data_IF_604519662907
#
_entry.id   IF_604519662907
#
_cell.length_a   1.000
_cell.length_b   1.000
_cell.length_c   1.000
_cell.angle_alpha   90.00
_cell.angle_beta   90.00
_cell.angle_gamma   90.00
#
_symmetry.space_group_name_H-M   'P 1'
#
loop_
_entity.id
_entity.type
_entity.pdbx_description
1 polymer ?
#
# COMPACT_ATOMS: atom_id res chain seq x y z
N UNK A 1 33.43 -30.43 -89.10
CA UNK A 1 33.86 -30.39 -87.54
C UNK A 1 33.10 -28.83 -87.48
N UNK A 2 32.91 -28.28 -85.84
CA UNK A 2 32.20 -27.22 -86.04
C UNK A 2 30.42 -26.94 -86.09
N UNK A 3 30.23 -27.92 -85.54
CA UNK A 3 28.42 -28.07 -85.20
C UNK A 3 28.18 -28.69 -84.04
N UNK A 4 29.09 -27.77 -82.77
CA UNK A 4 28.42 -28.82 -81.40
C UNK A 4 28.82 -27.49 -80.63
N UNK A 5 28.66 -26.16 -80.38
CA UNK A 5 28.38 -25.21 -79.31
C UNK A 5 27.70 -24.49 -79.06
N UNK A 6 26.33 -24.24 -79.92
CA UNK A 6 25.46 -23.02 -79.15
C UNK A 6 24.10 -24.02 -78.40
N UNK A 7 23.83 -25.24 -78.01
CA UNK A 7 23.50 -25.74 -77.21
C UNK A 7 24.20 -25.66 -75.52
N UNK A 8 25.68 -25.71 -75.37
CA UNK A 8 26.12 -25.84 -74.03
C UNK A 8 26.44 -24.13 -73.32
N UNK A 9 26.63 -23.50 -74.27
CA UNK A 9 26.57 -21.74 -73.84
C UNK A 9 25.19 -21.26 -73.26
N UNK A 10 23.95 -21.87 -74.04
CA UNK A 10 22.69 -21.32 -73.16
C UNK A 10 22.66 -22.04 -72.26
N UNK A 11 22.70 -23.25 -71.18
CA UNK A 11 22.25 -23.99 -70.32
C UNK A 11 23.83 -23.44 -69.46
N UNK A 12 25.02 -23.26 -69.49
CA UNK A 12 26.03 -22.56 -68.80
C UNK A 12 25.51 -21.13 -68.03
N UNK A 13 25.04 -20.06 -69.56
CA UNK A 13 24.41 -19.35 -69.01
C UNK A 13 23.37 -18.92 -68.05
N UNK A 14 22.35 -19.85 -68.52
CA UNK A 14 21.20 -20.09 -66.85
C UNK A 14 21.39 -21.03 -65.98
N UNK A 15 22.64 -21.64 -65.84
CA UNK A 15 22.91 -22.17 -64.84
C UNK A 15 23.63 -21.20 -63.71
N UNK A 16 24.37 -20.44 -64.60
CA UNK A 16 25.21 -19.35 -63.96
C UNK A 16 24.97 -18.31 -63.63
N UNK A 17 23.37 -17.84 -64.25
CA UNK A 17 22.19 -17.25 -63.98
C UNK A 17 21.25 -17.13 -62.55
N UNK A 18 21.55 -18.94 -62.04
CA UNK A 18 20.56 -19.60 -61.42
C UNK A 18 21.02 -19.51 -60.04
N UNK A 19 22.71 -19.95 -60.16
CA UNK A 19 23.98 -20.01 -59.28
C UNK A 19 23.94 -18.59 -58.96
N UNK A 20 24.18 -17.51 -59.21
CA UNK A 20 24.32 -16.38 -58.91
C UNK A 20 22.75 -15.62 -57.92
N UNK A 21 21.80 -16.26 -58.60
CA UNK A 21 20.92 -15.69 -57.80
C UNK A 21 20.40 -16.90 -56.57
N UNK A 22 20.80 -17.72 -56.45
CA UNK A 22 21.00 -18.61 -55.59
C UNK A 22 21.79 -18.14 -54.33
N UNK A 23 22.75 -17.32 -54.79
CA UNK A 23 24.41 -17.00 -54.05
C UNK A 23 23.80 -15.53 -53.28
N UNK A 24 22.70 -15.05 -53.74
CA UNK A 24 22.28 -13.11 -53.73
C UNK A 24 21.38 -13.28 -52.77
N UNK A 25 20.30 -14.23 -52.89
CA UNK A 25 19.09 -14.49 -52.10
C UNK A 25 19.14 -14.20 -50.63
N UNK A 26 19.87 -14.70 -50.30
CA UNK A 26 20.68 -15.06 -48.69
C UNK A 26 21.32 -13.90 -48.00
N UNK A 27 21.74 -13.25 -49.25
CA UNK A 27 22.48 -11.59 -48.70
C UNK A 27 21.50 -10.95 -48.53
N UNK A 28 20.28 -10.96 -48.94
CA UNK A 28 19.53 -9.47 -49.11
C UNK A 28 18.17 -9.98 -47.79
N UNK A 29 18.32 -11.24 -47.20
CA UNK A 29 17.27 -11.54 -45.87
C UNK A 29 18.13 -11.63 -44.90
N UNK A 30 19.59 -11.51 -44.62
CA UNK A 30 20.49 -11.30 -43.51
C UNK A 30 20.67 -9.79 -43.14
N UNK A 31 20.58 -8.92 -44.23
CA UNK A 31 20.64 -7.59 -44.36
C UNK A 31 18.82 -6.81 -43.53
N UNK A 32 18.11 -7.71 -43.89
CA UNK A 32 16.81 -7.19 -43.43
C UNK A 32 16.32 -7.87 -42.09
N UNK A 33 17.05 -8.54 -41.64
CA UNK A 33 16.92 -9.38 -40.50
C UNK A 33 18.20 -8.40 -39.24
N UNK A 34 19.38 -8.00 -39.80
CA UNK A 34 20.27 -6.81 -38.98
C UNK A 34 19.41 -5.33 -39.32
N UNK A 35 18.89 -5.09 -39.81
CA UNK A 35 18.25 -4.07 -39.88
C UNK A 35 16.91 -3.77 -39.28
N UNK A 36 16.09 -5.15 -38.71
CA UNK A 36 15.17 -5.12 -37.86
C UNK A 36 15.20 -5.31 -36.53
N UNK A 37 16.18 -5.86 -36.30
CA UNK A 37 16.72 -5.62 -35.17
C UNK A 37 17.39 -5.03 -34.47
N UNK A 38 18.36 -3.94 -35.31
CA UNK A 38 18.76 -3.32 -34.86
C UNK A 38 17.54 -2.08 -34.91
N UNK A 39 17.08 -1.91 -35.41
CA UNK A 39 15.87 -0.90 -34.84
C UNK A 39 14.91 -1.67 -33.70
N UNK A 40 14.75 -2.69 -33.56
CA UNK A 40 14.38 -3.21 -32.68
C UNK A 40 14.71 -2.85 -31.14
N UNK A 41 16.08 -2.84 -30.89
CA UNK A 41 16.83 -2.49 -29.91
C UNK A 41 16.82 -0.99 -29.86
N UNK A 42 16.45 -0.17 -30.33
CA UNK A 42 16.84 1.12 -30.29
C UNK A 42 15.13 2.25 -29.66
N UNK A 43 14.51 1.36 -30.03
CA UNK A 43 12.83 1.09 -29.41
C UNK A 43 12.41 1.40 -28.59
N UNK A 44 12.27 2.50 -27.86
CA UNK A 44 11.55 3.02 -26.40
C UNK A 44 10.13 2.93 -26.49
N UNK A 45 9.35 1.67 -25.99
CA UNK A 45 8.20 1.07 -25.81
C UNK A 45 7.57 1.83 -24.67
N UNK A 46 6.38 2.77 -24.73
CA UNK A 46 5.79 3.87 -23.84
C UNK A 46 4.19 3.57 -23.80
N UNK A 47 4.39 2.88 -23.10
CA UNK A 47 2.67 2.38 -22.31
C UNK A 47 1.79 3.21 -22.08
N UNK A 48 0.82 3.95 -22.42
CA UNK A 48 -0.05 5.00 -21.75
C UNK A 48 -0.88 4.32 -22.03
N UNK A 49 -2.37 5.76 -21.37
CA UNK A 49 -3.79 5.45 -21.09
C UNK A 49 -4.74 6.87 -21.33
N UNK A 50 -5.68 6.91 -21.85
CA UNK A 50 -6.23 8.25 -22.18
C UNK A 50 -6.80 9.07 -21.13
N UNK A 51 -7.18 8.54 -19.82
CA UNK A 51 -7.37 9.52 -18.54
C UNK A 51 -6.28 9.37 -17.72
N UNK A 52 -5.26 9.51 -18.03
CA UNK A 52 -3.85 9.74 -17.41
C UNK A 52 -2.80 10.70 -17.22
N UNK A 53 -2.86 11.65 -16.38
CA UNK A 53 -2.07 12.99 -15.49
C UNK A 53 -0.95 12.92 -15.66
N UNK A 54 -0.38 11.64 -15.52
CA UNK A 54 1.01 11.68 -15.83
C UNK A 54 2.09 11.02 -16.97
N UNK A 55 0.40 10.54 -17.83
CA UNK A 55 1.05 10.04 -18.93
C UNK A 55 1.13 11.40 -20.25
N UNK A 56 0.21 12.61 -19.89
CA UNK A 56 0.20 13.59 -20.37
C UNK A 56 1.39 14.50 -20.36
N UNK A 57 1.66 14.68 -18.88
CA UNK A 57 3.47 15.26 -18.58
C UNK A 57 4.60 13.80 -19.10
N UNK A 58 4.61 12.71 -18.71
CA UNK A 58 5.44 12.13 -19.85
C UNK A 58 5.59 12.76 -21.69
N UNK A 59 4.33 12.61 -22.08
CA UNK A 59 4.31 12.68 -23.58
C UNK A 59 4.97 14.22 -23.48
N UNK A 60 4.48 15.37 -23.08
CA UNK A 60 5.40 16.63 -22.91
C UNK A 60 6.72 16.57 -22.77
N UNK A 61 7.39 15.72 -22.09
CA UNK A 61 8.85 16.04 -22.11
C UNK A 61 9.38 14.82 -22.86
N UNK A 62 8.56 13.32 -23.47
CA UNK A 62 9.52 12.83 -24.77
C UNK A 62 9.72 13.42 -26.00
N UNK A 63 8.86 14.67 -26.21
CA UNK A 63 9.00 15.22 -27.23
C UNK A 63 10.57 16.00 -27.47
N UNK A 64 10.99 16.75 -26.22
CA UNK A 64 11.99 17.05 -26.37
C UNK A 64 12.61 16.02 -25.96
N UNK A 65 12.57 14.89 -25.28
CA UNK A 65 13.96 13.92 -25.25
C UNK A 65 14.05 13.17 -26.49
N UNK A 66 13.24 13.20 -26.97
CA UNK A 66 13.02 12.74 -28.32
C UNK A 66 14.21 13.13 -29.02
N UNK A 67 13.75 14.81 -29.74
CA UNK A 67 14.47 15.53 -30.41
C UNK A 67 15.67 15.66 -30.15
N UNK A 68 16.46 15.85 -28.97
CA UNK A 68 18.35 15.29 -28.58
C UNK A 68 18.46 13.69 -28.78
N UNK A 69 17.41 12.69 -29.12
CA UNK A 69 18.53 11.71 -30.27
C UNK A 69 17.63 10.94 -30.75
N UNK A 70 18.27 11.31 -31.72
CA UNK A 70 17.46 11.10 -32.84
C UNK A 70 17.77 9.52 -33.24
N UNK A 71 18.69 8.87 -32.90
CA UNK A 71 19.09 7.08 -32.98
C UNK A 71 17.93 6.51 -32.18
N UNK A 72 17.01 7.09 -31.27
CA UNK A 72 16.02 6.58 -30.32
C UNK A 72 14.75 6.62 -31.05
N UNK A 73 14.20 5.56 -31.37
CA UNK A 73 12.61 5.40 -31.70
C UNK A 73 11.99 5.17 -30.64
N UNK A 74 10.80 6.30 -30.47
CA UNK A 74 9.90 6.19 -29.36
C UNK A 74 8.27 5.67 -29.74
N UNK A 75 8.34 4.84 -29.37
CA UNK A 75 6.71 4.21 -29.87
C UNK A 75 6.41 4.24 -28.62
N UNK A 76 4.60 4.62 -28.60
CA UNK A 76 3.21 4.65 -27.94
C UNK A 76 2.22 3.38 -27.84
N UNK A 77 2.34 2.93 -26.68
CA UNK A 77 1.07 1.67 -27.01
C UNK A 77 0.24 1.75 -25.52
N UNK A 78 -1.35 2.34 -26.39
CA UNK A 78 -2.11 2.81 -25.82
C UNK A 78 -2.72 1.20 -24.87
N UNK A 79 -2.87 1.52 -23.49
CA UNK A 79 -3.35 0.25 -22.99
C UNK A 79 -5.07 0.42 -22.84
N UNK A 80 -5.60 0.89 -22.89
CA UNK A 80 -7.23 1.24 -23.83
C UNK A 80 -7.55 0.34 -24.66
N UNK A 81 -6.88 0.88 -25.57
CA UNK A 81 -7.38 0.41 -27.08
C UNK A 81 -6.45 -0.92 -27.42
N UNK A 82 -5.74 -1.08 -26.71
CA UNK A 82 -4.37 -2.56 -27.55
C UNK A 82 -4.51 -3.60 -26.33
N UNK A 83 -5.23 -4.56 -26.86
CA UNK A 83 -5.04 -5.85 -25.81
C UNK A 83 -3.43 -6.37 -25.78
N UNK A 84 -3.22 -6.15 -27.01
CA UNK A 84 -1.62 -6.96 -27.11
C UNK A 84 -0.64 -5.92 -26.25
N UNK A 85 -0.68 -4.60 -26.15
CA UNK A 85 0.23 -3.25 -25.34
C UNK A 85 -0.54 -3.92 -23.61
N UNK A 86 -1.81 -3.80 -23.69
CA UNK A 86 -1.62 -4.48 -22.19
C UNK A 86 -1.39 -5.95 -21.77
N UNK A 87 -0.81 -7.18 -22.51
CA UNK A 87 -0.64 -8.06 -22.41
C UNK A 87 1.46 -8.23 -22.61
N UNK A 88 1.65 -7.50 -23.02
CA UNK A 88 3.02 -6.83 -23.13
C UNK A 88 3.26 -6.00 -21.94
N UNK A 89 2.77 -5.43 -21.41
CA UNK A 89 2.79 -4.40 -20.37
C UNK A 89 2.93 -5.18 -19.28
N UNK A 90 1.72 -6.28 -18.77
CA UNK A 90 1.77 -7.18 -17.88
C UNK A 90 3.01 -8.51 -17.46
N UNK A 91 3.47 -8.62 -18.77
CA UNK A 91 4.44 -9.64 -18.79
C UNK A 91 5.94 -8.65 -18.63
N UNK A 92 6.42 -7.28 -18.82
CA UNK A 92 7.41 -6.58 -18.22
C UNK A 92 7.29 -6.45 -17.02
N UNK A 93 6.14 -6.02 -16.55
CA UNK A 93 5.60 -5.70 -15.26
C UNK A 93 6.15 -6.80 -14.22
N UNK A 94 5.53 -8.46 -14.85
CA UNK A 94 5.66 -9.04 -14.29
C UNK A 94 7.40 -9.79 -14.20
N UNK A 95 8.10 -9.49 -15.03
CA UNK A 95 9.65 -9.94 -15.09
C UNK A 95 10.39 -9.24 -14.71
N UNK A 96 10.09 -7.60 -14.62
CA UNK A 96 10.80 -6.45 -13.71
C UNK A 96 10.93 -7.00 -12.25
N UNK A 97 9.52 -7.48 -11.07
CA UNK A 97 8.78 -7.96 -9.98
C UNK A 97 8.32 -6.19 -9.74
N UNK A 98 7.85 -5.48 -11.02
CA UNK A 98 6.55 -4.40 -10.56
C UNK A 98 5.21 -4.79 -10.85
N UNK A 99 4.86 -4.67 -9.70
CA UNK A 99 3.09 -4.52 -9.54
C UNK A 99 2.13 -4.03 -8.57
N UNK A 100 1.22 -3.64 -8.70
CA UNK A 100 0.40 -3.85 -10.17
C UNK A 100 1.03 -3.16 -11.32
N UNK A 101 1.12 -3.65 -12.84
CA UNK A 101 1.21 -2.93 -13.67
C UNK A 101 0.50 -1.49 -13.76
N UNK A 102 1.69 -0.24 -13.78
CA UNK A 102 0.95 1.45 -13.77
C UNK A 102 1.69 2.01 -14.89
N UNK A 103 0.70 3.04 -15.47
CA UNK A 103 1.38 4.47 -16.42
C UNK A 103 0.94 5.26 -16.29
N UNK A 104 2.55 6.46 -17.07
CA UNK A 104 3.10 5.52 -18.14
C UNK A 104 4.15 4.79 -17.53
N UNK A 105 4.02 3.89 -18.79
CA UNK A 105 5.22 2.78 -18.05
C UNK A 105 6.64 2.96 -19.58
N UNK A 106 7.81 2.72 -19.14
CA UNK A 106 9.06 3.77 -20.31
C UNK A 106 9.62 1.83 -20.00
N UNK A 107 9.91 1.30 -21.36
CA UNK A 107 10.67 -0.25 -21.89
C UNK A 107 11.39 -0.05 -22.55
N UNK A 108 13.02 -0.14 -22.19
CA UNK A 108 14.14 -0.31 -23.12
C UNK A 108 15.31 -1.38 -22.91
N UNK A 109 15.61 -1.73 -23.90
CA UNK A 109 16.48 -3.01 -23.70
C UNK A 109 16.34 -4.23 -22.34
N UNK A 110 14.70 -4.50 -22.11
CA UNK A 110 14.93 -5.23 -20.99
C UNK A 110 14.37 -4.86 -19.46
N UNK A 111 14.39 -3.33 -19.60
CA UNK A 111 14.54 -3.04 -18.36
C UNK A 111 13.19 -2.12 -18.36
N UNK A 112 12.30 -2.28 -17.60
CA UNK A 112 11.03 -1.37 -17.17
C UNK A 112 11.21 -0.08 -16.40
N UNK A 113 10.80 1.07 -16.24
CA UNK A 113 10.76 2.10 -15.41
C UNK A 113 9.36 2.72 -15.95
N UNK A 114 8.55 2.83 -14.14
CA UNK A 114 7.02 3.02 -13.82
C UNK A 114 6.78 4.01 -13.14
N UNK A 115 5.73 4.91 -14.12
CA UNK A 115 5.49 6.11 -13.51
C UNK A 115 6.09 7.26 -13.92
N UNK A 116 5.65 8.60 -13.88
CA UNK A 116 5.93 9.65 -14.47
C UNK A 116 5.57 10.96 -13.62
N UNK A 117 6.64 11.54 -13.02
CA UNK A 117 6.39 12.69 -12.10
C UNK A 117 6.41 14.05 -12.78
N UNK A 118 7.88 13.89 -12.73
CA UNK A 118 9.05 15.22 -13.61
C UNK A 118 9.81 15.10 -14.26
N UNK A 119 10.44 15.93 -14.66
CA UNK A 119 11.91 15.40 -15.04
C UNK A 119 12.98 15.96 -14.41
N UNK A 120 12.74 16.01 -13.48
CA UNK A 120 14.04 16.26 -12.28
C UNK A 120 14.28 14.96 -11.20
N UNK A 121 13.42 14.44 -11.92
CA UNK A 121 13.59 12.79 -10.97
C UNK A 121 12.86 11.53 -11.79
N UNK A 122 12.27 11.04 -12.71
CA UNK A 122 11.98 10.11 -13.52
C UNK A 122 12.86 10.47 -14.86
N UNK A 123 12.01 11.94 -15.10
CA UNK A 123 13.49 12.43 -16.42
C UNK A 123 14.68 11.56 -16.61
N UNK A 124 15.07 11.85 -15.15
CA UNK A 124 16.90 11.90 -15.44
C UNK A 124 17.17 9.60 -14.95
N UNK A 125 16.18 9.46 -14.51
CA UNK A 125 15.94 7.65 -14.05
C UNK A 125 15.88 7.07 -15.68
N UNK A 126 15.58 8.41 -17.05
CA UNK A 126 14.63 7.42 -18.18
C UNK A 126 16.01 7.51 -18.75
N UNK A 127 16.62 9.45 -18.85
CA UNK A 127 18.14 9.43 -19.66
C UNK A 127 19.07 8.61 -19.27
N UNK A 128 19.15 8.14 -18.18
CA UNK A 128 19.91 7.13 -17.57
C UNK A 128 19.35 5.92 -18.13
N UNK A 129 18.73 5.11 -18.09
CA UNK A 129 17.96 3.89 -18.74
C UNK A 129 18.67 4.20 -20.37
N UNK A 130 18.19 5.06 -21.30
CA UNK A 130 18.30 4.91 -22.89
C UNK A 130 20.04 5.36 -23.06
N UNK A 131 21.09 6.56 -22.23
CA UNK A 131 22.10 6.54 -22.54
C UNK A 131 23.06 6.13 -22.35
N UNK A 132 23.14 5.18 -21.52
CA UNK A 132 24.04 3.82 -20.68
C UNK A 132 25.17 4.86 -20.51
N UNK A 133 24.74 5.96 -19.99
CA UNK A 133 25.72 5.97 -18.87
C UNK A 133 26.04 4.93 -17.64
N UNK A 134 26.75 4.33 -17.80
CA UNK A 134 27.43 3.49 -16.79
C UNK A 134 27.16 2.55 -16.03
N UNK A 135 27.44 1.14 -16.64
CA UNK A 135 27.96 0.00 -15.73
C UNK A 135 26.56 -0.86 -14.65
N UNK A 136 27.10 -1.83 -15.27
CA UNK A 136 26.84 -3.29 -14.45
C UNK A 136 26.87 -3.19 -12.33
N UNK A 137 26.97 -2.06 -11.67
CA UNK A 137 27.02 -2.27 -10.59
C UNK A 137 25.98 -1.36 -9.77
N UNK A 138 24.97 -1.14 -10.34
CA UNK A 138 23.90 -0.18 -9.25
C UNK A 138 22.97 -1.85 -8.99
N UNK A 139 22.71 -2.73 -9.69
CA UNK A 139 21.99 -4.37 -9.39
C UNK A 139 22.58 -4.69 -7.95
N UNK A 140 23.86 -4.20 -7.23
CA UNK A 140 24.65 -4.32 -6.23
C UNK A 140 24.09 -3.38 -5.15
N UNK A 141 24.06 -2.18 -5.50
CA UNK A 141 23.95 -0.91 -4.67
C UNK A 141 23.04 -0.98 -3.61
N UNK A 142 21.66 -1.68 -3.57
CA UNK A 142 20.60 -1.76 -2.66
C UNK A 142 20.92 -2.97 -1.34
N UNK A 143 22.06 -3.75 -1.50
CA UNK A 143 21.92 -4.36 -0.40
C UNK A 143 22.92 -4.11 0.36
N UNK A 144 22.23 -3.89 1.87
CA UNK A 144 23.39 -3.70 3.06
C UNK A 144 23.19 -5.30 3.91
N UNK A 145 24.37 -6.01 4.15
CA UNK A 145 25.05 -7.14 4.10
C UNK A 145 24.85 -7.04 5.70
N UNK A 146 23.92 -7.47 6.28
CA UNK A 146 23.87 -7.45 7.71
C UNK A 146 24.13 -9.36 7.94
N UNK A 147 24.87 -9.79 9.41
CA UNK A 147 25.32 -10.97 9.53
C UNK A 147 24.11 -11.60 10.53
N UNK A 148 23.18 -10.51 10.43
CA UNK A 148 22.56 -11.60 11.59
C UNK A 148 20.86 -11.42 11.16
N UNK A 149 20.53 -11.00 9.48
CA UNK A 149 18.95 -10.51 8.84
C UNK A 149 19.46 -10.82 6.88
N UNK A 150 20.75 -11.06 6.66
CA UNK A 150 20.94 -11.15 5.09
C UNK A 150 20.98 -9.48 4.43
N UNK A 151 20.59 -9.64 3.27
CA UNK A 151 21.05 -8.41 2.26
C UNK A 151 19.75 -7.86 2.39
N UNK A 152 19.04 -7.02 2.75
CA UNK A 152 18.07 -6.15 3.02
C UNK A 152 18.44 -4.73 1.45
N UNK A 153 17.24 -4.92 0.52
CA UNK A 153 17.51 -3.65 -0.38
C UNK A 153 16.77 -2.88 0.33
N UNK A 154 17.19 -1.60 -0.12
CA UNK A 154 16.08 -0.02 -0.07
C UNK A 154 15.16 -0.61 -0.48
N UNK A 155 14.41 -0.90 -1.45
CA UNK A 155 13.07 -1.70 -1.82
C UNK A 155 12.19 -2.49 -0.76
N UNK A 156 13.32 -3.17 0.04
CA UNK A 156 12.66 -4.16 1.25
C UNK A 156 12.68 -3.02 2.69
N UNK A 157 12.85 -2.11 2.73
CA UNK A 157 12.83 -1.11 3.86
C UNK A 157 11.51 -0.38 3.37
N UNK A 158 10.63 0.29 2.20
CA UNK A 158 9.78 0.37 2.19
C UNK A 158 8.95 0.04 2.89
N UNK A 159 8.34 -0.96 2.37
CA UNK A 159 6.89 -2.22 2.87
C UNK A 159 7.20 -2.80 4.79
N UNK A 160 8.10 -2.68 5.34
CA UNK A 160 8.08 -2.65 6.85
C UNK A 160 7.84 -1.60 7.32
N UNK A 161 8.46 -0.44 6.76
CA UNK A 161 8.32 1.02 7.82
C UNK A 161 7.23 1.35 7.03
N UNK A 162 6.43 1.38 5.71
CA UNK A 162 5.38 1.69 5.52
C UNK A 162 4.28 0.89 6.38
N UNK A 163 4.46 -0.40 6.59
CA UNK A 163 3.44 -1.28 7.76
C UNK A 163 3.51 -0.41 9.44
N UNK A 164 4.73 -0.27 9.62
CA UNK A 164 4.80 0.30 10.91
C UNK A 164 4.44 1.51 10.87
N UNK A 165 4.18 2.70 9.98
CA UNK A 165 3.68 3.72 10.52
C UNK A 165 2.24 3.70 9.92
N UNK A 166 1.95 2.79 9.03
CA UNK A 166 0.23 3.17 8.84
C UNK A 166 -0.23 2.26 10.26
N UNK A 167 0.33 1.35 10.80
CA UNK A 167 0.07 0.60 12.30
C UNK A 167 -0.02 1.57 13.27
N UNK A 168 0.81 2.78 13.30
CA UNK A 168 1.39 3.55 13.98
C UNK A 168 0.10 4.34 14.28
N UNK A 169 -0.16 5.02 12.81
CA UNK A 169 -1.49 6.20 12.80
C UNK A 169 -2.55 5.49 13.02
N UNK A 170 -2.74 4.11 12.30
CA UNK A 170 -4.22 3.36 13.22
C UNK A 170 -4.45 3.44 14.70
N UNK A 171 -3.01 3.09 15.38
CA UNK A 171 -3.29 3.12 16.62
C UNK A 171 -3.87 3.80 17.42
N UNK A 172 -3.38 5.48 16.57
CA UNK A 172 -3.71 6.63 17.47
C UNK A 172 -5.15 7.24 16.94
N UNK A 173 -5.89 5.90 17.11
CA UNK A 173 -7.82 6.47 17.23
C UNK A 173 -8.35 7.01 18.31
N UNK A 174 -8.95 7.67 18.07
CA UNK A 174 -9.87 8.55 19.15
C UNK A 174 -10.58 7.41 20.30
N UNK A 175 -11.36 6.85 19.21
CA UNK A 175 -12.33 5.84 19.54
C UNK A 175 -11.48 4.89 21.06
N UNK A 176 -10.39 4.28 20.94
CA UNK A 176 -9.83 3.48 21.63
C UNK A 176 -8.93 4.39 22.57
N UNK A 177 -8.84 5.53 22.52
CA UNK A 177 -7.94 6.17 23.55
C UNK A 177 -8.80 6.75 24.49
N UNK A 178 -10.26 7.04 24.14
CA UNK A 178 -11.01 6.97 25.09
C UNK A 178 -11.30 6.18 26.08
N UNK A 179 -11.39 5.35 25.81
CA UNK A 179 -12.02 3.61 26.41
C UNK A 179 -10.47 3.31 27.36
N UNK A 180 -8.86 3.46 26.85
CA UNK A 180 -8.11 3.58 27.27
C UNK A 180 -7.41 4.27 28.75
N UNK A 181 -7.88 5.51 28.40
CA UNK A 181 -7.64 6.80 29.41
C UNK A 181 -8.91 6.07 30.48
N UNK A 182 -10.30 5.81 29.93
CA UNK A 182 -11.46 5.65 31.17
C UNK A 182 -11.06 4.71 32.18
N UNK A 183 -10.35 3.75 31.68
CA UNK A 183 -9.74 2.65 32.15
C UNK A 183 -8.61 2.91 33.18
N UNK A 184 -7.66 3.28 32.10
CA UNK A 184 -6.36 4.47 33.40
C UNK A 184 -6.62 5.12 34.42
N UNK A 185 -8.01 6.21 34.32
CA UNK A 185 -8.31 6.72 34.98
C UNK A 185 -9.01 6.34 36.96
N UNK A 186 -9.25 4.90 36.38
CA UNK A 186 -9.68 4.02 37.19
C UNK A 186 -8.77 3.47 37.99
N UNK A 187 -8.13 2.68 37.27
CA UNK A 187 -6.82 2.16 37.45
C UNK A 187 -5.64 3.15 38.67
N UNK A 188 -5.69 4.26 38.06
CA UNK A 188 -4.80 5.46 39.43
C UNK A 188 -4.85 5.05 40.61
N UNK A 189 -6.42 4.99 40.96
CA UNK A 189 -7.00 4.81 42.65
C UNK A 189 -6.70 3.44 43.06
N UNK A 190 -6.03 2.53 42.47
CA UNK A 190 -5.70 1.29 42.72
C UNK A 190 -4.60 1.49 43.72
N UNK A 191 -3.82 2.75 43.34
CA UNK A 191 -2.15 3.00 43.77
C UNK A 191 -1.55 1.77 43.84
N UNK A 192 -1.42 0.65 43.06
CA UNK A 192 -0.48 -0.36 42.72
C UNK A 192 0.22 -0.24 41.60
N UNK A 193 1.50 -0.10 41.48
CA UNK A 193 1.73 -0.39 39.52
C UNK A 193 1.94 -1.31 39.37
N UNK A 194 1.94 -2.61 40.02
CA UNK A 194 1.92 -4.05 39.32
C UNK A 194 0.78 -4.34 38.87
N UNK A 195 -0.34 -4.04 40.05
CA UNK A 195 -1.24 -4.50 39.27
C UNK A 195 -2.16 -3.44 38.23
N UNK A 196 -1.56 -2.52 38.17
CA UNK A 196 -1.65 -1.33 37.21
C UNK A 196 -1.70 -1.96 35.53
N UNK A 197 -0.14 -2.28 35.79
CA UNK A 197 0.41 -2.72 34.68
C UNK A 197 0.13 -3.78 34.15
N UNK A 198 0.00 -4.92 34.90
CA UNK A 198 -1.19 -6.32 34.78
C UNK A 198 -2.02 -6.42 33.96
N UNK A 199 -3.28 -5.12 34.51
CA UNK A 199 -4.42 -5.08 34.09
C UNK A 199 -4.63 -4.40 32.70
N UNK A 200 -3.74 -3.03 32.47
CA UNK A 200 -3.75 -2.52 31.40
C UNK A 200 -3.19 -3.26 30.15
N UNK A 201 -1.94 -3.64 30.47
CA UNK A 201 -1.41 -4.56 30.08
C UNK A 201 -1.93 -5.57 29.00
N UNK A 202 -2.54 -6.26 29.93
CA UNK A 202 -3.91 -7.58 29.30
C UNK A 202 -4.86 -6.71 28.48
N UNK A 203 -5.24 -6.05 28.92
CA UNK A 203 -6.22 -4.64 27.65
C UNK A 203 -5.26 -4.78 26.68
N UNK A 204 -4.09 -4.47 26.99
CA UNK A 204 -3.32 -3.97 25.26
C UNK A 204 -3.46 -5.74 24.29
N UNK A 205 -2.54 -6.12 25.15
CA UNK A 205 -2.56 -7.47 24.39
C UNK A 205 -3.50 -8.39 23.87
N UNK A 206 -4.59 -8.41 24.95
CA UNK A 206 -5.66 -8.65 24.06
C UNK A 206 -6.30 -8.00 23.38
N UNK A 207 -6.17 -6.35 22.97
CA UNK A 207 -7.04 -5.80 21.99
C UNK A 207 -5.91 -5.81 20.78
N UNK A 208 -4.24 -6.64 20.90
CA UNK A 208 -3.92 -6.50 19.69
C UNK A 208 -4.34 -7.66 19.27
N UNK A 209 -4.64 -8.74 19.79
CA UNK A 209 -4.45 -10.16 19.66
C UNK A 209 -6.02 -10.09 18.57
N UNK A 210 -7.24 -9.66 19.12
CA UNK A 210 -8.61 -9.29 18.65
C UNK A 210 -8.21 -8.25 16.99
N UNK A 211 -7.29 -7.36 17.05
CA UNK A 211 -7.09 -6.75 16.06
C UNK A 211 -6.44 -7.72 15.01
N UNK A 212 -5.62 -7.99 15.30
CA UNK A 212 -4.88 -9.51 14.50
C UNK A 212 -5.67 -9.55 13.87
N UNK A 213 -6.26 -10.55 14.92
CA UNK A 213 -7.52 -11.62 14.49
C UNK A 213 -8.27 -10.95 13.52
N UNK A 214 -9.11 -9.74 13.69
CA UNK A 214 -9.99 -9.28 12.75
C UNK A 214 -9.18 -9.35 11.17
N UNK A 215 -8.14 -8.47 11.45
CA UNK A 215 -7.30 -8.24 10.27
C UNK A 215 -6.48 -9.35 9.08
N UNK A 216 -6.64 -10.30 10.18
CA UNK A 216 -6.28 -11.54 9.24
C UNK A 216 -7.74 -12.49 8.56
N UNK A 217 -8.66 -11.68 9.54
CA UNK A 217 -10.18 -12.23 8.86
C UNK A 217 -10.03 -11.53 7.55
N UNK A 218 -10.06 -10.25 7.79
CA UNK A 218 -10.19 -9.21 7.06
C UNK A 218 -9.47 -9.45 5.14
N UNK A 219 -8.12 -9.90 5.70
CA UNK A 219 -7.19 -10.47 4.49
C UNK A 219 -7.63 -11.37 3.56
N UNK A 220 -8.12 -12.37 4.55
CA UNK A 220 -8.44 -13.58 3.62
C UNK A 220 -10.22 -13.36 3.04
N UNK A 221 -10.94 -12.42 3.50
CA UNK A 221 -12.02 -11.56 2.58
C UNK A 221 -11.47 -11.03 1.58
N UNK A 222 -10.59 -10.29 1.39
CA UNK A 222 -9.98 -9.47 0.28
C UNK A 222 -9.46 -10.51 -0.62
N UNK A 223 -8.29 -11.75 -0.13
CA UNK A 223 -8.26 -12.50 -1.03
C UNK A 223 -9.00 -13.17 -1.66
N UNK A 224 -10.33 -13.55 -1.51
CA UNK A 224 -11.52 -13.82 -2.09
C UNK A 224 -11.88 -13.25 -2.98
N UNK A 225 -12.49 -11.92 -2.46
CA UNK A 225 -13.89 -10.77 -2.89
C UNK A 225 -13.29 -9.57 -3.80
N UNK A 226 -12.41 -9.60 -3.16
CA UNK A 226 -11.58 -7.83 -3.31
C UNK A 226 -12.12 -7.10 -2.77
N UNK A 227 -12.18 -5.60 -2.52
CA UNK A 227 -13.10 -4.42 -2.09
C UNK A 227 -14.41 -4.31 -3.10
N UNK A 228 -14.90 -5.01 -2.46
CA UNK A 228 -16.38 -4.70 -3.77
C UNK A 228 -16.86 -3.09 -2.82
N UNK A 229 -17.64 -2.84 -4.21
CA UNK A 229 -18.32 -1.40 -3.87
C UNK A 229 -18.85 -1.23 -2.80
N UNK A 230 -19.97 -2.56 -2.48
CA UNK A 230 -21.07 -2.51 -1.25
C UNK A 230 -20.09 -2.65 -0.01
N UNK A 231 -18.93 -3.07 0.38
CA UNK A 231 -18.40 -2.88 1.70
C UNK A 231 -17.69 -1.86 1.74
N UNK A 232 -17.51 -1.07 0.93
CA UNK A 232 -16.88 0.43 0.64
C UNK A 232 -17.80 1.43 1.39
N UNK A 233 -18.82 1.45 1.00
CA UNK A 233 -20.25 1.91 0.97
C UNK A 233 -20.83 1.84 2.29
N UNK A 234 -20.80 0.67 3.33
CA UNK A 234 -20.98 0.59 4.10
C UNK A 234 -20.06 1.15 4.92
N UNK A 235 -18.88 1.07 5.13
CA UNK A 235 -17.77 1.56 5.42
C UNK A 235 -17.46 2.94 6.08
N UNK A 236 -17.65 3.48 4.32
CA UNK A 236 -17.84 4.84 4.48
C UNK A 236 -18.92 5.74 5.12
N UNK A 237 -20.27 5.03 5.44
CA UNK A 237 -21.62 5.30 5.73
C UNK A 237 -21.70 5.46 7.10
N UNK A 238 -21.17 3.92 7.80
CA UNK A 238 -20.64 3.97 9.63
C UNK A 238 -20.06 5.04 9.51
N UNK A 239 -18.39 5.94 8.97
CA UNK A 239 -17.84 6.30 9.10
C UNK A 239 -18.19 8.05 9.37
N UNK A 240 -19.29 8.06 8.34
CA UNK A 240 -19.99 9.25 8.24
C UNK A 240 -21.00 9.66 8.93
N UNK A 241 -21.46 8.91 9.67
CA UNK A 241 -22.94 8.59 10.36
C UNK A 241 -22.48 9.02 12.32
N UNK A 242 -21.12 8.14 12.27
CA UNK A 242 -20.04 8.19 13.53
C UNK A 242 -19.04 9.54 14.03
N UNK A 243 -18.90 10.34 12.55
CA UNK A 243 -18.13 11.26 12.52
C UNK A 243 -19.01 12.56 12.97
N UNK A 244 -20.22 12.64 12.33
CA UNK A 244 -21.46 13.81 12.36
C UNK A 244 -21.73 13.88 13.65
N UNK A 245 -21.82 12.82 14.17
CA UNK A 245 -22.75 12.65 15.84
C UNK A 245 -21.23 12.85 16.71
N UNK A 246 -19.88 12.71 16.44
CA UNK A 246 -18.78 13.23 16.92
C UNK A 246 -18.75 15.14 17.23
N UNK A 247 -18.90 15.43 15.53
CA UNK A 247 -18.68 16.42 15.27
C UNK A 247 -20.44 17.32 16.01
N UNK A 248 -21.81 16.62 16.13
CA UNK A 248 -22.81 17.43 16.27
C UNK A 248 -22.55 17.41 18.26
N UNK A 249 -21.92 16.34 19.05
CA UNK A 249 -21.38 16.70 20.73
C UNK A 249 -20.20 17.45 20.27
N UNK A 250 -19.57 17.64 19.49
CA UNK A 250 -18.66 19.46 20.09
C UNK A 250 -19.47 20.16 19.96
N UNK A 251 -20.33 20.38 19.29
CA UNK A 251 -20.98 21.65 19.05
C UNK A 251 -22.12 21.99 19.54
N UNK A 252 -23.18 20.98 19.73
CA UNK A 252 -24.28 20.62 20.73
C UNK A 252 -24.31 20.38 21.87
N UNK A 253 -23.29 20.34 22.70
CA UNK A 253 -23.79 19.17 24.05
C UNK A 253 -24.26 19.06 24.57
N UNK A 254 -25.08 17.17 24.57
CA UNK A 254 -25.95 16.86 24.88
C UNK A 254 -27.60 17.21 24.65
N UNK A 255 -27.71 17.92 23.01
CA UNK A 255 -28.88 17.93 22.50
C UNK A 255 -29.05 16.70 21.56
N UNK A 256 -30.26 15.96 22.04
CA UNK A 256 -30.70 14.75 21.34
C UNK A 256 -30.31 13.46 21.70
N UNK A 257 -29.60 12.68 20.54
CA UNK A 257 -28.92 11.35 20.27
C UNK A 257 -27.51 12.26 20.65
N UNK A 258 -26.11 11.47 21.25
CA UNK A 258 -24.86 11.37 21.99
C UNK A 258 -24.30 10.17 22.27
N UNK A 259 -23.09 10.08 21.47
CA UNK A 259 -22.77 8.90 21.58
C UNK A 259 -21.79 8.78 22.96
N UNK A 260 -22.11 9.92 24.28
CA UNK A 260 -21.37 9.74 25.10
C UNK A 260 -22.89 9.02 26.17
N UNK A 261 -21.75 8.14 27.43
CA UNK A 261 -22.50 7.41 28.56
C UNK A 261 -23.72 8.27 28.94
N UNK A 262 -25.04 8.16 29.13
CA UNK A 262 -25.87 9.25 30.01
C UNK A 262 -25.68 9.25 31.16
N UNK A 263 -25.60 10.32 31.74
CA UNK A 263 -25.57 10.89 33.41
C UNK A 263 -26.43 9.97 33.94
N UNK A 264 -27.20 9.42 33.83
CA UNK A 264 -28.06 8.32 34.76
C UNK A 264 -27.30 7.01 34.90
N UNK A 265 -26.50 6.39 33.63
CA UNK A 265 -26.12 5.58 33.70
C UNK A 265 -24.28 5.03 34.11
N UNK A 266 -23.90 6.44 34.63
CA UNK A 266 -22.60 6.82 34.87
C UNK A 266 -22.41 6.42 36.08
N UNK A 267 -23.36 6.58 37.61
CA UNK A 267 -23.23 6.15 38.60
C UNK A 267 -23.38 4.55 38.71
N UNK A 268 -23.94 3.95 38.06
CA UNK A 268 -24.29 2.54 37.93
C UNK A 268 -22.78 1.80 37.66
N UNK A 269 -22.36 2.28 36.51
CA UNK A 269 -21.28 1.41 36.04
C UNK A 269 -19.87 2.06 36.63
N UNK A 270 -20.18 3.07 37.19
CA UNK A 270 -18.92 3.31 37.88
C UNK A 270 -18.86 2.39 39.27
N UNK A 271 -19.77 2.31 40.17
CA UNK A 271 -19.98 1.46 40.66
C UNK A 271 -19.59 -0.45 40.60
N UNK A 272 -20.17 -0.72 39.60
CA UNK A 272 -19.79 -2.11 39.03
C UNK A 272 -18.72 -2.05 38.41
N UNK A 273 -18.04 -1.42 38.16
CA UNK A 273 -16.66 -1.08 37.96
C UNK A 273 -15.65 -1.54 38.88
N UNK A 274 -15.96 -0.56 39.83
CA UNK A 274 -15.32 -0.86 41.12
C UNK A 274 -15.00 -1.67 41.85
N UNK A 275 -16.95 -2.33 41.86
CA UNK A 275 -17.08 -3.58 42.83
C UNK A 275 -16.26 -4.47 42.00
N UNK A 276 -15.69 -4.79 40.41
CA UNK A 276 -15.27 -5.62 40.14
C UNK A 276 -13.32 -5.80 39.99
N UNK A 277 -13.38 -4.20 40.60
CA UNK A 277 -11.67 -4.35 40.58
C UNK A 277 -11.52 -4.15 41.83
N UNK A 278 -12.42 -3.79 42.63
CA UNK A 278 -12.60 -4.45 44.70
C UNK A 278 -12.47 -5.88 44.74
N UNK A 279 -13.04 -6.81 43.83
CA UNK A 279 -12.37 -8.53 44.60
C UNK A 279 -11.09 -8.48 43.92
N UNK A 280 -10.82 -9.22 44.90
CA UNK A 280 -9.85 -10.09 45.26
C UNK A 280 -9.49 -11.37 44.46
N UNK A 281 -10.38 -11.57 43.49
CA UNK A 281 -10.32 -12.80 42.24
C UNK A 281 -9.72 -12.00 40.96
N UNK A 282 -8.27 -12.05 40.75
CA UNK A 282 -7.42 -11.58 39.82
C UNK A 282 -8.13 -11.90 38.44
N UNK A 283 -8.59 -13.45 38.60
CA UNK A 283 -9.32 -13.69 37.36
C UNK A 283 -10.12 -13.56 36.85
N UNK A 284 -11.22 -12.31 37.36
CA UNK A 284 -12.62 -12.05 37.05
C UNK A 284 -12.59 -10.46 36.57
N UNK A 285 -11.17 -10.48 37.22
CA UNK A 285 -10.81 -8.71 36.77
C UNK A 285 -10.15 -8.89 35.21
N UNK A 286 -9.49 -9.73 35.04
CA UNK A 286 -8.83 -10.21 33.97
C UNK A 286 -10.01 -10.45 32.69
N UNK A 287 -10.70 -10.99 32.60
CA UNK A 287 -11.82 -11.99 31.98
C UNK A 287 -12.81 -10.43 31.36
N UNK A 288 -13.09 -9.78 32.71
CA UNK A 288 -14.10 -8.28 32.26
C UNK A 288 -12.98 -7.66 31.31
N UNK A 289 -11.54 -7.45 31.40
CA UNK A 289 -10.69 -6.37 30.88
C UNK A 289 -10.92 -6.88 29.69
N UNK A 290 -10.02 -8.45 29.28
CA UNK A 290 -10.52 -8.65 27.99
C UNK A 290 -11.74 -8.87 27.09
N UNK A 291 -13.24 -9.11 27.81
CA UNK A 291 -14.07 -8.76 27.19
C UNK A 291 -14.52 -7.35 26.66
N UNK A 292 -13.86 -6.16 27.42
CA UNK A 292 -14.15 -5.35 27.08
C UNK A 292 -12.77 -4.74 25.58
N UNK A 293 -11.82 -5.00 26.16
CA UNK A 293 -10.75 -5.08 24.65
C UNK A 293 -11.51 -5.62 23.48
N UNK A 294 -12.53 -6.74 23.32
CA UNK A 294 -13.03 -7.20 21.67
C UNK A 294 -14.28 -6.09 22.18
N UNK A 295 -14.93 -6.12 22.93
CA UNK A 295 -16.24 -4.73 22.82
C UNK A 295 -15.41 -3.35 22.01
N UNK A 296 -14.21 -2.68 22.50
CA UNK A 296 -13.71 -1.91 22.09
C UNK A 296 -12.75 -2.21 20.30
N UNK A 297 -12.42 -2.98 20.69
CA UNK A 297 -12.03 -3.39 19.18
C UNK A 297 -12.51 -2.97 18.07
N UNK A 298 -13.85 -3.72 18.04
CA UNK A 298 -15.12 -3.62 17.33
C UNK A 298 -15.70 -2.84 16.66
N UNK A 299 -15.83 -1.32 17.80
CA UNK A 299 -15.98 0.19 17.57
C UNK A 299 -15.27 0.84 17.35
N UNK A 300 -13.64 0.51 17.22
CA UNK A 300 -12.50 1.06 16.81
C UNK A 300 -12.71 0.96 14.95
N UNK A 301 -12.65 -0.91 15.06
CA UNK A 301 -12.78 -1.02 13.08
C UNK A 301 -13.65 -0.17 12.83
N UNK A 302 -15.13 0.40 13.15
CA UNK A 302 -16.32 1.08 12.71
C UNK A 302 -15.44 2.33 12.39
N UNK A 303 -14.05 3.23 13.21
CA UNK A 303 -13.45 4.47 13.31
C UNK A 303 -12.26 4.49 12.01
N UNK A 304 -11.82 2.74 12.09
CA UNK A 304 -10.63 3.22 11.39
C UNK A 304 -10.04 2.03 10.42
N UNK A 305 -10.98 1.46 10.17
CA UNK A 305 -10.99 0.59 8.89
C UNK A 305 -10.65 0.97 7.52
N UNK A 306 -10.53 2.12 7.19
CA UNK A 306 -9.68 2.43 6.10
C UNK A 306 -7.65 2.17 6.23
N UNK A 307 -7.76 2.08 7.31
CA UNK A 307 -5.90 1.88 7.45
C UNK A 307 -6.18 0.37 6.90
N UNK A 308 -6.31 -0.28 7.74
CA UNK A 308 -6.41 -2.08 7.75
C UNK A 308 -6.66 -2.03 5.95
N UNK A 309 -7.98 -1.21 5.48
CA UNK A 309 -8.69 -2.06 3.86
C UNK A 309 -7.03 -1.73 2.71
N UNK A 310 -6.54 -0.52 3.28
CA UNK A 310 -5.45 0.49 2.24
C UNK A 310 -4.26 -0.51 2.37
N UNK A 311 -3.62 -0.65 3.08
CA UNK A 311 -2.90 -1.54 3.72
C UNK A 311 -3.27 -2.91 3.46
N UNK A 312 -4.11 -3.79 3.47
CA UNK A 312 -4.39 -5.49 2.99
C UNK A 312 -4.33 -5.23 1.58
N UNK A 313 -5.07 -3.95 0.77
CA UNK A 313 -4.82 -3.91 -0.32
C UNK A 313 -3.55 -4.00 -1.18
N UNK A 314 -2.93 -2.74 -0.13
CA UNK A 314 -1.04 -2.48 -0.86
C UNK A 314 -0.27 -4.18 -0.96
N UNK A 315 -0.71 -4.77 0.60
CA UNK A 315 -0.02 -6.04 1.08
C UNK A 315 -0.59 -6.96 0.13
N UNK A 316 -1.46 -7.69 -0.34
CA UNK A 316 -2.36 -8.33 -0.92
C UNK A 316 -1.68 -8.58 -3.04
N UNK A 317 -0.70 -7.18 -2.86
CA UNK A 317 -0.41 -6.62 -4.32
C UNK A 317 1.23 -7.49 -4.35
N UNK A 318 1.66 -7.38 -3.27
CA UNK A 318 2.98 -7.85 -3.16
C UNK A 318 3.21 -9.35 -3.47
N UNK A 319 2.53 -10.03 -3.91
CA UNK A 319 2.69 -11.76 -4.14
C UNK A 319 3.31 -12.55 -3.26
N UNK A 320 2.95 -12.02 -1.85
CA UNK A 320 3.48 -12.76 -0.95
C UNK A 320 3.63 -14.35 -0.47
N UNK A 321 4.15 -15.11 0.08
CA UNK A 321 3.79 -16.39 0.74
C UNK A 321 2.93 -15.93 2.09
N UNK A 322 2.13 -16.89 2.27
CA UNK A 322 1.15 -16.52 3.22
C UNK A 322 1.45 -16.17 4.93
N UNK A 323 2.99 -17.08 5.26
CA UNK A 323 3.31 -16.50 6.28
C UNK A 323 4.28 -15.20 6.43
N UNK A 324 4.58 -14.65 5.49
CA UNK A 324 4.63 -13.47 4.90
C UNK A 324 3.39 -12.27 5.41
N UNK A 325 2.71 -12.50 4.72
CA UNK A 325 1.84 -11.79 5.20
C UNK A 325 0.91 -11.66 6.29
N UNK A 326 1.22 -13.13 7.05
CA UNK A 326 1.16 -13.12 8.57
C UNK A 326 1.91 -11.99 9.53
N UNK A 327 3.22 -12.33 9.22
CA UNK A 327 4.24 -11.33 9.85
C UNK A 327 4.39 -9.53 9.29
N UNK A 328 3.73 -9.76 8.10
CA UNK A 328 3.10 -8.02 7.98
C UNK A 328 2.11 -7.59 8.58
N UNK A 329 1.32 -7.84 8.62
CA UNK A 329 -0.23 -8.28 10.08
C UNK A 329 0.74 -8.28 11.44
N UNK A 330 1.33 -8.83 11.90
CA UNK A 330 2.06 -8.94 13.22
C UNK A 330 2.65 -7.35 12.94
N UNK A 331 3.41 -7.30 12.11
CA UNK A 331 4.57 -5.59 11.74
C UNK A 331 3.89 -4.84 12.44
N UNK A 332 2.39 -4.52 11.59
CA UNK A 332 1.31 -3.51 11.58
C UNK A 332 0.57 -3.56 12.77
N UNK A 333 0.53 -4.83 13.77
CA UNK A 333 -0.10 -4.88 15.08
C UNK A 333 0.93 -4.17 15.88
N UNK A 334 2.28 -4.31 15.67
CA UNK A 334 3.63 -3.70 16.77
C UNK A 334 3.12 -2.40 16.64
N UNK A 335 2.91 -1.43 15.42
CA UNK A 335 2.90 -0.28 15.45
C UNK A 335 1.06 -0.05 15.89
N UNK A 336 0.90 -0.59 15.47
CA UNK A 336 -0.31 -0.33 16.66
C UNK A 336 -0.66 -0.15 17.64
N UNK A 337 0.05 -1.49 18.40
CA UNK A 337 0.38 -1.41 19.75
C UNK A 337 1.34 -0.36 20.06
N UNK A 338 1.57 0.43 19.69
CA UNK A 338 2.31 1.38 20.06
C UNK A 338 2.14 2.38 21.29
N UNK A 339 1.51 3.45 20.79
CA UNK A 339 0.34 4.45 21.63
C UNK A 339 -0.44 4.24 22.48
N UNK A 340 -1.09 2.71 22.73
CA UNK A 340 -1.68 2.09 23.86
C UNK A 340 -0.44 1.45 25.09
N UNK A 341 0.31 1.01 24.23
CA UNK A 341 1.40 1.41 25.55
C UNK A 341 2.36 2.08 25.91
N UNK A 342 2.26 3.38 24.92
CA UNK A 342 3.32 4.38 25.52
C UNK A 342 2.02 5.18 26.52
N UNK A 343 0.82 5.32 26.54
CA UNK A 343 -0.01 5.60 26.88
C UNK A 343 -0.42 4.80 28.45
N UNK A 344 -0.23 3.41 28.58
CA UNK A 344 -0.19 2.95 29.89
C UNK A 344 1.00 2.93 30.25
N UNK A 345 2.65 2.95 30.11
CA UNK A 345 3.58 3.24 30.09
C UNK A 345 3.47 4.54 31.17
N UNK A 346 3.23 5.55 30.16
CA UNK A 346 3.38 6.73 31.16
C UNK A 346 2.49 7.18 32.30
N UNK A 347 1.17 6.49 32.14
CA UNK A 347 0.10 6.44 33.41
C UNK A 347 0.66 5.40 34.41
N UNK A 348 1.54 4.34 34.35
CA UNK A 348 2.28 3.52 35.25
C UNK A 348 3.05 4.18 35.77
N UNK A 349 3.90 4.93 35.28
CA UNK A 349 5.38 5.65 35.59
C UNK A 349 4.92 6.62 36.70
N UNK A 350 4.12 7.72 35.84
CA UNK A 350 3.85 8.95 36.00
C UNK A 350 2.11 8.74 37.77
N UNK A 351 1.92 7.89 37.82
CA UNK A 351 1.11 7.43 38.28
C UNK A 351 -0.14 9.02 38.69
N UNK A 352 -0.23 9.43 37.77
CA UNK A 352 -0.61 10.38 37.05
C UNK A 352 -2.48 10.67 37.51
N UNK A 353 -2.77 12.00 37.93
CA UNK A 353 -4.16 11.99 38.29
C UNK A 353 -4.68 13.09 37.41
N UNK A 354 -3.90 13.58 36.06
CA UNK A 354 -4.08 14.28 35.01
C UNK A 354 -5.60 13.87 34.22
N UNK A 355 -6.65 13.84 34.93
CA UNK A 355 -8.14 14.29 34.17
C UNK A 355 -7.81 14.42 32.96
N UNK A 356 -7.98 14.20 31.99
CA UNK A 356 -8.45 15.06 31.04
C UNK A 356 -9.76 15.63 31.50
N UNK A 357 -9.34 17.41 31.07
CA UNK A 357 -10.77 18.01 30.74
C UNK A 357 -11.63 17.98 29.94
N UNK A 358 -12.61 18.55 30.69
CA UNK A 358 -13.84 18.33 29.50
C UNK A 358 -13.64 19.06 28.20
N UNK A 359 -12.78 20.13 28.29
CA UNK A 359 -12.49 20.78 26.68
C UNK A 359 -11.55 20.08 26.21
N UNK A 360 -10.86 19.00 26.13
CA UNK A 360 -9.70 18.19 25.47
C UNK A 360 -11.10 17.17 25.51
N UNK A 361 -11.83 16.77 26.12
CA UNK A 361 -13.06 16.01 25.43
C UNK A 361 -13.76 16.18 24.48
N UNK A 362 -13.78 17.53 24.41
CA UNK A 362 -14.78 18.22 23.55
C UNK A 362 -13.70 18.26 22.06
N UNK A 363 -12.67 18.91 22.31
CA UNK A 363 -11.56 18.85 21.31
C UNK A 363 -11.50 17.74 20.56
N UNK A 364 -11.22 16.44 21.34
CA UNK A 364 -11.59 15.08 20.47
C UNK A 364 -11.98 14.69 19.89
N UNK A 365 -13.21 14.70 20.26
CA UNK A 365 -14.40 14.83 19.36
C UNK A 365 -14.15 15.21 17.87
N UNK A 366 -14.23 16.40 18.23
CA UNK A 366 -13.85 17.46 16.35
C UNK A 366 -12.78 16.72 15.73
N UNK A 367 -11.60 16.65 16.56
CA UNK A 367 -10.64 16.07 15.88
C UNK A 367 -11.06 14.87 15.30
N UNK A 368 -11.58 13.56 15.82
CA UNK A 368 -12.12 12.93 15.71
C UNK A 368 -13.14 12.30 14.77
N UNK A 369 -14.24 13.70 14.74
CA UNK A 369 -15.39 13.57 13.84
C UNK A 369 -14.80 14.24 12.59
N UNK A 370 -13.82 15.00 12.44
CA UNK A 370 -13.20 15.49 11.02
C UNK A 370 -12.25 14.50 10.30
N UNK A 371 -11.54 13.80 11.21
CA UNK A 371 -11.03 12.26 10.80
C UNK A 371 -12.10 11.39 9.73
N UNK A 372 -12.63 11.41 10.48
CA UNK A 372 -13.80 10.19 10.31
C UNK A 372 -14.68 10.20 9.23
N UNK A 373 -14.98 12.03 9.11
CA UNK A 373 -16.00 12.47 7.80
C UNK A 373 -14.78 12.78 6.99
N UNK A 374 -13.49 12.96 6.90
CA UNK A 374 -12.85 12.64 5.79
C UNK A 374 -12.24 12.07 4.71
N UNK A 375 -12.20 10.61 6.09
CA UNK A 375 -11.75 8.76 5.56
C UNK A 375 -12.76 8.63 4.76
N UNK A 376 -13.54 8.49 5.38
CA UNK A 376 -15.67 8.40 5.06
C UNK A 376 -15.63 9.04 3.87
N UNK A 377 -15.77 10.14 3.43
CA UNK A 377 -15.84 11.07 2.58
C UNK A 377 -14.99 10.56 1.47
N UNK A 378 -13.72 10.35 1.40
CA UNK A 378 -12.90 9.37 0.48
C UNK A 378 -13.01 8.68 -0.25
N UNK A 379 -13.38 7.94 1.06
CA UNK A 379 -13.60 6.12 0.98
C UNK A 379 -14.96 6.16 0.04
N UNK A 380 -15.86 6.72 0.11
CA UNK A 380 -17.09 7.23 -0.94
C UNK A 380 -17.05 7.97 -2.15
N UNK A 381 -16.29 9.24 -2.17
CA UNK A 381 -16.28 9.75 -3.66
C UNK A 381 -14.92 9.69 -4.54
N UNK A 382 -14.14 9.39 -3.64
CA UNK A 382 -12.54 9.23 -4.71
C UNK A 382 -12.14 7.85 -4.13
N UNK A 383 -11.89 6.86 -4.08
CA UNK A 383 -11.43 5.38 -3.89
C UNK A 383 -9.87 5.86 -4.18
N UNK A 384 -10.07 6.13 -5.32
CA UNK A 384 -8.46 6.11 -6.05
C UNK A 384 -7.50 7.17 -5.30
N UNK A 385 -7.70 7.98 -4.47
CA UNK A 385 -7.11 8.65 -3.40
C UNK A 385 -6.28 7.70 -2.59
N UNK A 386 -6.86 6.76 -2.14
CA UNK A 386 -6.38 5.74 -1.10
C UNK A 386 -5.36 4.65 -2.02
N UNK A 387 -5.46 4.95 -2.84
CA UNK A 387 -4.51 3.95 -3.95
C UNK A 387 -3.67 4.95 -3.96
#
# INVERSE_FOLDING_TARGET
>A
MILLDSKYFSITFVIGCLLTFLLISPLSNAAEEIQQTFIKENELEVFVRDDCPHCAKAKKFLLRFGSERPWLRIVYHSVDHDVSARDDLMKYSQKAGVWPPGVPAFYFKGQLLVGFDNADHIGILLESLVDQTTTDKEAKSNQIETALFGTISVSQLGLPLFTLIVGLLDGLNPCAMWVLLFLLSMLVHLQDRKRMALIAGIFVLASGIVYYAFMAAWLNVFLLIGLSAVVRWILGGMALIVGGLNIKDFIFWKWGFSLSIPDSAKPVLYARMRAILATDRMLSVLIAVAVLAVMVNFIELLCTAGFPAIYTAILTQQDLHPITYHAYLGLYILGYLTDDALMVGASVIALSSHKLTMQTGRLLKLVSGLLMLGLGGILILRPAWLV
#
